data_IF_666300099082
#
_entry.id   IF_666300099082
#
_cell.length_a   1.000
_cell.length_b   1.000
_cell.length_c   1.000
_cell.angle_alpha   90.00
_cell.angle_beta   90.00
_cell.angle_gamma   90.00
#
_symmetry.space_group_name_H-M   'P 1'
#
loop_
_entity.id
_entity.type
_entity.pdbx_description
1 polymer ?
#
# COMPACT_ATOMS: atom_id res chain seq x y z
N UNK A 1 10.00 21.09 8.07
CA UNK A 1 9.37 21.28 9.17
C UNK A 1 9.88 22.85 8.70
N UNK A 2 9.12 24.04 9.37
CA UNK A 2 8.95 25.65 9.81
C UNK A 2 10.17 25.24 11.13
N UNK A 3 11.22 26.23 11.23
CA UNK A 3 11.72 26.32 11.95
C UNK A 3 11.16 26.42 13.33
N UNK A 4 10.03 26.84 13.43
CA UNK A 4 9.38 26.59 14.73
C UNK A 4 9.74 25.32 15.49
N UNK A 5 9.31 24.17 14.68
CA UNK A 5 9.43 23.41 14.94
C UNK A 5 11.12 22.15 15.27
N UNK A 6 11.94 23.18 15.65
CA UNK A 6 13.22 22.44 15.60
C UNK A 6 13.70 21.68 16.63
N UNK A 7 12.62 22.13 17.76
CA UNK A 7 13.09 21.50 19.19
C UNK A 7 11.82 20.19 19.52
N UNK A 8 11.41 19.95 18.22
CA UNK A 8 9.79 19.07 18.61
C UNK A 8 10.60 16.92 17.73
N UNK A 9 10.43 16.08 18.33
CA UNK A 9 10.98 15.15 17.67
C UNK A 9 9.41 14.59 17.33
N UNK A 10 9.27 14.63 16.30
CA UNK A 10 8.38 14.41 15.47
C UNK A 10 8.84 13.30 13.82
N UNK A 11 8.35 12.54 13.31
CA UNK A 11 8.27 12.00 11.93
C UNK A 11 6.81 11.40 11.47
N UNK A 12 6.85 11.83 10.37
CA UNK A 12 5.30 11.53 9.52
C UNK A 12 5.58 10.58 8.36
N UNK A 13 5.02 9.64 8.57
CA UNK A 13 5.84 8.88 7.15
C UNK A 13 3.56 8.35 6.80
N UNK A 14 3.68 8.51 5.15
CA UNK A 14 2.72 7.87 4.95
C UNK A 14 2.90 6.43 4.25
N UNK A 15 1.94 5.29 4.31
CA UNK A 15 2.26 3.90 4.02
C UNK A 15 1.10 4.20 3.06
N UNK A 16 1.54 3.83 1.84
CA UNK A 16 0.94 3.42 0.36
C UNK A 16 0.34 2.02 0.18
N UNK A 17 -0.44 1.44 0.37
CA UNK A 17 -1.11 0.02 0.05
C UNK A 17 -1.64 -0.05 -1.04
N UNK A 18 -1.67 -0.01 -2.03
CA UNK A 18 -2.33 0.33 -3.73
C UNK A 18 -3.11 1.45 -3.62
N UNK A 19 -4.58 1.03 -3.26
CA UNK A 19 -6.09 2.01 -3.13
C UNK A 19 -6.00 2.67 -1.91
N UNK A 20 -4.90 2.35 -0.94
CA UNK A 20 -5.31 2.75 0.68
C UNK A 20 -4.09 3.63 0.52
N UNK A 21 -4.43 4.52 1.62
CA UNK A 21 -3.20 5.06 2.60
C UNK A 21 -3.88 4.84 4.32
N UNK A 22 -2.11 5.30 4.80
CA UNK A 22 -2.66 5.36 6.00
C UNK A 22 -0.95 6.42 6.71
N UNK A 23 -1.45 7.55 7.29
CA UNK A 23 -0.61 8.67 7.84
C UNK A 23 -0.20 7.59 9.56
N UNK A 24 1.61 7.32 9.71
CA UNK A 24 1.67 7.34 10.66
C UNK A 24 2.95 7.86 11.06
N UNK A 25 2.11 8.73 12.43
CA UNK A 25 3.11 10.05 13.28
C UNK A 25 3.61 9.25 14.50
N UNK A 26 5.26 9.36 15.02
CA UNK A 26 5.75 9.05 15.93
C UNK A 26 6.07 10.01 16.39
N UNK A 27 6.20 10.25 17.67
CA UNK A 27 6.17 11.39 18.84
C UNK A 27 7.26 11.07 19.44
N UNK A 28 8.23 11.90 19.92
CA UNK A 28 8.81 11.74 21.26
C UNK A 28 8.99 12.62 21.98
N UNK A 29 8.08 13.01 23.09
CA UNK A 29 8.09 14.14 24.07
C UNK A 29 9.09 13.90 24.98
N UNK A 30 10.27 14.92 25.54
CA UNK A 30 11.35 14.85 26.37
C UNK A 30 11.30 14.64 28.06
N UNK A 31 10.38 14.86 28.19
CA UNK A 31 9.98 14.86 29.54
C UNK A 31 8.76 15.61 29.94
N UNK A 32 8.39 15.09 31.03
CA UNK A 32 6.71 15.72 31.22
C UNK A 32 6.64 17.04 31.39
N UNK A 33 8.03 18.13 32.20
CA UNK A 33 7.81 19.52 32.21
C UNK A 33 7.90 20.16 31.00
N UNK A 34 8.48 19.42 30.00
CA UNK A 34 8.29 20.14 28.82
C UNK A 34 7.52 20.76 28.69
N UNK A 35 7.16 21.77 27.89
CA UNK A 35 5.54 22.49 26.72
C UNK A 35 5.50 21.34 26.10
N UNK A 36 4.11 21.25 26.02
CA UNK A 36 3.46 20.13 24.80
C UNK A 36 2.65 21.57 23.70
N UNK A 37 2.64 22.83 23.36
CA UNK A 37 2.10 23.53 22.83
C UNK A 37 2.82 23.37 21.80
N UNK A 38 3.93 23.14 21.47
CA UNK A 38 4.68 23.13 19.91
C UNK A 38 4.38 21.46 19.68
N UNK A 39 4.31 20.46 20.25
CA UNK A 39 4.29 19.54 19.69
C UNK A 39 2.74 19.13 19.64
N UNK A 40 1.39 19.77 19.89
CA UNK A 40 0.26 19.82 19.82
C UNK A 40 -0.44 20.36 18.01
N UNK A 41 0.83 21.88 18.11
CA UNK A 41 0.66 22.55 17.22
C UNK A 41 1.15 22.09 15.32
N UNK A 42 2.49 20.98 16.03
CA UNK A 42 2.78 20.02 15.23
C UNK A 42 1.95 19.12 14.70
N UNK A 43 1.33 18.33 15.72
CA UNK A 43 0.28 17.41 15.24
C UNK A 43 -0.94 17.76 14.89
N UNK A 44 -1.39 18.98 15.06
CA UNK A 44 -2.61 19.71 14.14
C UNK A 44 -1.96 19.78 12.95
N UNK A 45 -1.51 20.44 12.57
CA UNK A 45 -1.22 20.53 10.85
C UNK A 45 -0.59 19.21 10.15
N UNK A 46 0.16 18.14 10.96
CA UNK A 46 -0.16 16.78 10.18
C UNK A 46 -1.19 16.23 9.92
N UNK A 47 -2.36 16.25 10.99
CA UNK A 47 -3.66 15.51 11.37
C UNK A 47 -4.74 16.12 9.72
N UNK A 48 -4.02 17.10 9.24
CA UNK A 48 -5.09 17.84 7.93
C UNK A 48 -5.13 16.81 6.93
N UNK A 49 -5.08 15.57 6.93
CA UNK A 49 -5.41 14.44 5.69
C UNK A 49 -6.70 13.77 5.87
N UNK A 50 -7.18 13.86 4.74
CA UNK A 50 -8.35 12.56 4.37
C UNK A 50 -8.30 10.94 4.95
N UNK A 51 -7.10 10.57 4.61
CA UNK A 51 -6.41 9.40 5.38
C UNK A 51 -6.22 9.18 6.69
N UNK A 52 -6.63 7.42 7.07
CA UNK A 52 -6.22 7.37 8.64
C UNK A 52 -5.55 7.60 8.88
N UNK A 53 -5.00 8.25 10.52
CA UNK A 53 -4.00 8.52 10.67
C UNK A 53 -3.62 8.06 12.24
N UNK A 54 -2.60 7.69 12.27
CA UNK A 54 -1.80 6.99 13.30
C UNK A 54 -0.60 7.50 14.52
N UNK A 55 -0.99 8.31 15.61
CA UNK A 55 -0.15 8.64 16.28
C UNK A 55 0.13 7.55 17.39
N UNK A 56 1.51 7.92 17.33
CA UNK A 56 2.31 6.64 17.87
C UNK A 56 3.87 7.07 18.80
N UNK A 57 3.86 7.21 20.32
CA UNK A 57 5.33 7.20 21.03
C UNK A 57 5.55 7.51 22.21
N UNK A 58 6.25 7.84 23.18
CA UNK A 58 6.58 8.40 24.12
C UNK A 58 6.00 10.29 24.52
N UNK A 59 4.86 9.63 25.09
CA UNK A 59 4.46 11.42 25.41
C UNK A 59 5.16 11.91 27.04
N UNK A 60 5.64 10.72 27.82
CA UNK A 60 6.17 11.39 29.04
C UNK A 60 5.09 12.11 29.90
N UNK A 61 4.01 11.48 29.26
CA UNK A 61 2.65 12.57 30.64
C UNK A 61 2.44 11.30 31.59
N UNK A 62 2.41 11.41 32.86
CA UNK A 62 2.43 9.88 33.49
C UNK A 62 1.17 10.54 34.70
N UNK A 63 0.75 11.79 34.35
CA UNK A 63 -0.47 11.82 35.51
C UNK A 63 -1.68 12.39 34.34
N UNK A 64 -1.93 11.32 33.39
CA UNK A 64 -3.03 11.22 32.92
C UNK A 64 -3.98 9.85 32.99
N UNK A 65 -4.83 10.11 33.92
CA UNK A 65 -6.02 8.65 33.92
C UNK A 65 -7.01 8.88 32.54
N UNK A 66 -6.31 7.56 31.88
CA UNK A 66 -6.88 7.52 30.90
C UNK A 66 -8.46 6.52 30.75
N UNK A 67 -8.70 5.85 32.00
CA UNK A 67 -9.89 5.69 32.29
C UNK A 67 -10.90 6.26 32.81
N UNK A 68 -10.62 7.41 33.41
CA UNK A 68 -11.36 8.10 33.26
C UNK A 68 -11.31 9.69 32.67
N UNK A 69 -10.31 9.91 31.62
CA UNK A 69 -10.22 10.68 31.17
C UNK A 69 -9.98 11.85 31.99
N UNK A 70 -9.21 11.91 32.96
CA UNK A 70 -8.92 13.31 33.70
C UNK A 70 -6.96 13.25 33.36
N UNK A 71 -6.92 14.35 33.91
CA UNK A 71 -5.58 15.07 33.99
C UNK A 71 -4.96 15.77 35.63
N UNK A 72 -3.83 15.62 36.48
CA UNK A 72 -3.65 16.09 37.35
C UNK A 72 -2.94 17.75 37.17
N UNK A 73 -2.72 17.68 35.91
CA UNK A 73 -1.59 18.73 35.42
C UNK A 73 -1.97 19.03 34.14
N UNK A 74 -1.62 20.65 33.63
CA UNK A 74 -2.08 21.24 32.62
C UNK A 74 -1.59 20.91 31.32
N UNK A 75 -0.23 20.12 31.49
CA UNK A 75 0.45 19.60 29.81
C UNK A 75 -0.46 18.30 30.00
N UNK A 76 -0.77 17.65 30.60
CA UNK A 76 -1.59 16.31 30.62
C UNK A 76 -3.13 16.42 30.15
N UNK A 77 -3.76 17.63 31.07
CA UNK A 77 -5.07 17.86 30.45
C UNK A 77 -4.93 18.18 28.42
N UNK A 78 -4.41 19.20 28.58
CA UNK A 78 -3.85 19.62 27.25
C UNK A 78 -4.17 18.49 26.36
N UNK A 79 -3.50 17.34 26.59
CA UNK A 79 -2.87 16.04 25.55
C UNK A 79 -4.70 15.39 25.74
N UNK A 80 -5.06 14.98 26.44
CA UNK A 80 -6.58 14.51 26.63
C UNK A 80 -7.71 15.55 26.09
N UNK A 81 -7.49 16.83 25.63
CA UNK A 81 -8.14 18.08 25.20
C UNK A 81 -7.92 17.66 23.69
N UNK A 82 -6.75 17.93 23.57
CA UNK A 82 -6.10 17.79 22.02
C UNK A 82 -6.77 16.00 21.66
N UNK A 83 -6.55 14.76 22.08
CA UNK A 83 -7.53 13.57 21.72
C UNK A 83 -8.79 13.89 21.51
N UNK A 84 -9.72 14.58 22.36
CA UNK A 84 -10.76 14.62 22.08
C UNK A 84 -11.47 15.67 21.04
N UNK A 85 -10.77 16.85 20.77
CA UNK A 85 -10.88 17.73 20.20
C UNK A 85 -10.82 17.15 18.53
N UNK A 86 -9.39 16.11 18.19
CA UNK A 86 -9.64 15.61 16.89
C UNK A 86 -10.17 14.76 16.62
N UNK A 87 -10.85 13.72 17.72
CA UNK A 87 -11.32 12.56 17.31
C UNK A 87 -10.24 11.29 17.55
N UNK A 88 -9.83 11.72 18.19
CA UNK A 88 -8.64 10.67 18.61
C UNK A 88 -9.08 9.44 19.58
N UNK A 89 -9.19 8.24 19.25
CA UNK A 89 -9.30 6.98 20.37
C UNK A 89 -7.77 7.02 20.81
N UNK A 90 -7.36 6.87 21.81
CA UNK A 90 -6.46 6.16 22.69
C UNK A 90 -6.60 5.07 22.68
N UNK A 91 -5.75 3.97 22.45
CA UNK A 91 -5.82 2.72 22.46
C UNK A 91 -5.30 1.60 23.68
N UNK A 92 -3.89 2.12 23.99
CA UNK A 92 -3.01 2.07 25.03
C UNK A 92 -3.59 1.86 26.44
N UNK A 93 -4.01 1.25 27.31
CA UNK A 93 -4.61 1.20 28.42
C UNK A 93 -4.29 0.34 30.34
N UNK A 94 -2.82 -0.03 28.97
CA UNK A 94 -1.79 -0.60 30.56
C UNK A 94 -0.70 0.09 30.37
N UNK A 95 -0.06 -0.24 31.79
CA UNK A 95 0.88 0.63 32.22
C UNK A 95 2.66 0.01 31.07
N UNK A 96 3.15 0.73 30.04
CA UNK A 96 4.07 1.02 29.38
C UNK A 96 5.31 1.51 29.78
N UNK A 97 5.91 1.74 31.04
CA UNK A 97 7.13 2.05 31.78
C UNK A 97 6.25 1.39 33.53
N UNK A 98 7.16 0.59 34.13
CA UNK A 98 7.28 0.57 35.56
C UNK A 98 7.61 1.03 36.24
N UNK A 99 7.57 1.13 37.74
CA UNK A 99 8.02 1.77 38.84
C UNK A 99 8.36 3.18 38.66
N UNK A 100 7.78 4.38 38.49
CA UNK A 100 5.75 3.95 38.92
C UNK A 100 5.44 3.44 37.28
N UNK A 101 3.97 2.55 37.82
CA UNK A 101 3.49 2.27 36.65
C UNK A 101 2.99 3.36 35.90
N UNK A 102 3.32 3.80 34.57
CA UNK A 102 2.69 4.78 33.70
C UNK A 102 2.21 4.01 32.49
N UNK A 103 1.40 5.05 32.11
CA UNK A 103 1.12 4.97 30.12
C UNK A 103 1.93 6.10 29.73
N UNK A 104 2.72 5.59 29.31
CA UNK A 104 3.77 7.02 28.55
C UNK A 104 3.88 7.00 27.18
N UNK A 105 3.74 5.39 27.03
CA UNK A 105 3.85 5.34 25.78
C UNK A 105 2.10 5.02 24.88
N UNK A 106 1.91 6.27 24.06
CA UNK A 106 0.51 6.48 23.68
C UNK A 106 0.55 5.97 22.07
N UNK A 107 -0.70 5.12 21.80
CA UNK A 107 -1.44 4.75 20.40
C UNK A 107 -3.02 5.68 20.34
N UNK A 108 -2.71 6.76 19.25
CA UNK A 108 -3.83 7.25 19.21
C UNK A 108 -4.18 7.09 17.30
N UNK A 109 -5.52 7.23 17.41
CA UNK A 109 -6.20 7.15 16.11
C UNK A 109 -7.37 7.96 15.45
N UNK A 110 -7.33 8.35 14.21
CA UNK A 110 -8.16 9.16 14.06
C UNK A 110 -9.66 8.28 13.41
N UNK A 111 -9.41 6.90 13.16
CA UNK A 111 -10.41 6.37 12.43
C UNK A 111 -10.54 4.44 12.87
N UNK A 112 -10.91 3.74 13.02
CA UNK A 112 -11.06 2.25 13.49
C UNK A 112 -10.58 1.20 12.34
N UNK A 113 -8.97 1.92 12.76
CA UNK A 113 -7.53 0.93 11.77
C UNK A 113 -6.95 0.25 12.38
N UNK A 114 -6.90 0.48 13.92
CA UNK A 114 -6.05 0.09 14.85
C UNK A 114 -7.59 -1.64 15.36
N UNK A 115 -6.26 -2.76 15.13
CA UNK A 115 -7.44 -4.29 15.10
C UNK A 115 -6.67 -4.86 16.43
N UNK A 116 -5.69 -4.52 16.89
CA UNK A 116 -5.15 -4.97 18.37
C UNK A 116 -4.06 -4.62 18.85
N UNK A 117 -3.50 -4.57 19.86
CA UNK A 117 -2.80 -3.71 20.98
C UNK A 117 -2.28 -4.82 21.72
N UNK A 118 -0.86 -4.89 22.32
CA UNK A 118 -0.56 -5.57 23.10
C UNK A 118 0.88 -5.20 23.40
N UNK A 119 1.02 -5.06 24.68
CA UNK A 119 1.93 -4.45 25.60
C UNK A 119 2.84 -6.06 25.90
N UNK A 120 3.83 -6.06 25.68
CA UNK A 120 4.67 -7.23 25.53
C UNK A 120 5.81 -7.08 26.77
N UNK A 121 7.18 -7.56 26.94
CA UNK A 121 7.80 -8.00 27.63
C UNK A 121 8.97 -6.24 27.83
N UNK A 122 9.52 -6.16 28.57
CA UNK A 122 10.35 -4.96 28.79
C UNK A 122 11.68 -4.85 27.79
N UNK A 123 11.76 -4.16 27.01
CA UNK A 123 12.55 -3.37 25.98
C UNK A 123 13.94 -2.80 26.71
N UNK A 124 13.62 -2.23 27.71
CA UNK A 124 14.32 -1.03 28.19
C UNK A 124 13.92 -1.33 29.92
N UNK A 125 13.41 0.45 30.25
CA UNK A 125 12.65 0.52 31.32
C UNK A 125 11.56 1.11 30.35
N UNK A 126 10.88 0.70 29.45
CA UNK A 126 9.88 0.78 28.75
C UNK A 126 9.61 -0.76 28.17
N UNK A 127 8.14 -1.18 28.25
CA UNK A 127 7.66 -2.56 27.37
C UNK A 127 7.64 -2.11 25.74
N UNK A 128 7.78 -3.29 25.09
CA UNK A 128 7.58 -3.16 24.13
C UNK A 128 5.74 -3.02 23.73
N UNK A 129 5.70 -2.23 22.61
CA UNK A 129 3.98 -2.20 22.88
C UNK A 129 4.20 -2.26 21.11
N UNK A 130 2.95 -3.29 20.83
CA UNK A 130 2.92 -4.34 19.88
C UNK A 130 1.63 -3.12 19.15
N UNK A 131 1.41 -2.75 17.83
CA UNK A 131 -0.23 -2.17 17.21
C UNK A 131 -0.10 -2.91 15.85
N UNK A 132 -1.31 -3.96 16.02
CA UNK A 132 -1.88 -4.55 14.38
C UNK A 132 -2.75 -3.33 13.57
N UNK A 133 -2.47 -3.04 12.61
CA UNK A 133 -3.70 -2.62 11.84
C UNK A 133 -4.32 -3.56 10.83
N UNK A 134 -5.61 -3.22 10.60
CA UNK A 134 -6.45 -3.71 9.27
C UNK A 134 -6.50 -2.53 8.30
N UNK A 135 -6.51 -3.06 7.19
CA UNK A 135 -7.10 -2.00 6.07
C UNK A 135 -7.83 -2.83 4.89
N UNK A 136 -9.18 -2.91 5.14
CA UNK A 136 -9.66 -2.91 4.06
C UNK A 136 -9.24 -2.99 2.70
N UNK A 137 -8.30 -3.78 1.96
CA UNK A 137 -8.02 -3.96 0.75
C UNK A 137 -8.90 -3.80 0.01
N UNK A 138 -9.30 -3.44 -1.34
CA UNK A 138 -9.92 -3.48 -2.61
C UNK A 138 -9.08 -4.42 -3.29
N UNK A 139 -9.47 -5.54 -3.20
CA UNK A 139 -9.14 -6.72 -4.29
C UNK A 139 -9.41 -6.16 -5.55
N UNK A 140 -8.20 -5.37 -6.49
CA UNK A 140 -8.90 -5.24 -7.85
C UNK A 140 -8.37 -6.52 -8.29
N UNK A 141 -9.06 -7.33 -9.00
CA UNK A 141 -9.16 -8.55 -10.08
C UNK A 141 -8.82 -8.48 -10.84
N UNK A 142 -7.08 -7.85 -10.94
CA UNK A 142 -6.03 -7.60 -12.08
C UNK A 142 -6.02 -8.31 -12.86
N UNK A 143 -7.40 -9.30 -13.48
CA UNK A 143 -7.08 -9.92 -14.70
C UNK A 143 -7.97 -9.24 -15.75
N UNK A 144 -7.97 -8.68 -16.58
CA UNK A 144 -8.18 -8.06 -18.32
C UNK A 144 -8.08 -9.18 -18.96
N UNK A 145 -9.49 -9.42 -19.38
CA UNK A 145 -9.77 -10.72 -20.35
C UNK A 145 -9.15 -9.93 -21.66
N UNK A 146 -7.89 -10.57 -22.51
CA UNK A 146 -7.77 -10.33 -23.60
C UNK A 146 -8.21 -11.26 -24.46
N UNK A 147 -8.22 -11.29 -25.94
CA UNK A 147 -8.21 -11.54 -27.06
C UNK A 147 -7.35 -12.36 -27.43
N UNK A 148 -7.17 -13.78 -27.21
CA UNK A 148 -5.82 -14.54 -27.48
C UNK A 148 -6.06 -14.81 -29.07
N UNK A 149 -5.76 -14.05 -30.36
CA UNK A 149 -5.36 -13.94 -31.61
C UNK A 149 -4.22 -15.28 -31.95
N UNK A 150 -3.49 -15.73 -31.21
CA UNK A 150 -2.81 -17.29 -31.06
C UNK A 150 -3.86 -18.11 -31.37
N UNK A 151 -5.01 -18.26 -30.71
CA UNK A 151 -5.85 -19.60 -30.42
C UNK A 151 -7.27 -19.03 -31.14
N UNK A 152 -7.51 -18.34 -32.43
CA UNK A 152 -8.62 -18.08 -32.75
C UNK A 152 -8.87 -19.12 -33.88
N UNK A 153 -10.15 -19.57 -33.88
CA UNK A 153 -10.47 -20.73 -35.05
C UNK A 153 -11.12 -19.31 -36.36
N UNK A 154 -9.54 -19.37 -37.01
CA UNK A 154 -10.17 -18.64 -38.02
C UNK A 154 -10.46 -19.67 -38.74
N UNK A 155 -10.44 -20.60 -39.56
CA UNK A 155 -11.13 -21.41 -40.20
C UNK A 155 -12.42 -20.89 -40.27
N UNK A 156 -13.43 -20.86 -38.95
CA UNK A 156 -14.48 -20.88 -38.98
C UNK A 156 -15.07 -19.31 -39.56
N UNK A 157 -14.11 -18.31 -38.94
CA UNK A 157 -13.96 -17.07 -39.16
C UNK A 157 -14.04 -16.60 -40.96
N UNK A 158 -12.86 -17.39 -41.33
CA UNK A 158 -13.05 -16.68 -43.08
C UNK A 158 -13.94 -17.64 -43.67
N UNK A 159 -14.73 -19.13 -43.11
CA UNK A 159 -16.37 -20.01 -44.18
C UNK A 159 -17.21 -19.07 -43.83
N UNK A 160 -17.42 -17.76 -42.23
CA UNK A 160 -18.10 -17.41 -42.60
C UNK A 160 -18.20 -16.13 -43.11
N UNK A 161 -16.76 -15.34 -43.20
CA UNK A 161 -16.69 -14.17 -44.30
C UNK A 161 -16.97 -14.43 -45.86
N UNK A 162 -16.22 -15.81 -46.09
CA UNK A 162 -16.77 -16.23 -47.61
C UNK A 162 -18.07 -16.59 -48.16
N UNK A 163 -19.03 -16.65 -47.17
CA UNK A 163 -20.80 -16.82 -47.33
C UNK A 163 -21.43 -15.84 -47.25
N UNK A 164 -21.09 -14.51 -47.05
CA UNK A 164 -21.71 -13.60 -46.58
C UNK A 164 -21.67 -12.77 -47.99
N UNK A 165 -22.70 -13.04 -48.59
CA UNK A 165 -23.33 -11.84 -49.99
C UNK A 165 -23.16 -10.06 -49.29
N UNK A 166 -21.82 -9.63 -49.53
CA UNK A 166 -21.28 -8.44 -49.35
C UNK A 166 -22.12 -7.41 -50.05
N UNK A 167 -22.18 -7.69 -51.43
CA UNK A 167 -23.07 -6.27 -52.53
C UNK A 167 -24.29 -6.11 -51.95
N UNK A 168 -25.05 -7.33 -51.41
CA UNK A 168 -26.44 -6.82 -51.25
C UNK A 168 -26.27 -6.59 -49.25
N UNK A 169 -25.72 -6.67 -48.90
CA UNK A 169 -24.82 -6.01 -47.50
C UNK A 169 -24.86 -4.67 -47.61
N UNK A 170 -23.65 -3.88 -48.53
CA UNK A 170 -23.52 -3.02 -48.92
C UNK A 170 -24.34 -2.12 -49.46
N UNK A 171 -25.85 -2.47 -50.42
CA UNK A 171 -26.45 -1.54 -51.04
C UNK A 171 -26.90 -0.57 -50.17
N UNK A 172 -27.01 0.49 -51.25
CA UNK A 172 -27.53 1.91 -50.82
C UNK A 172 -26.75 2.56 -49.24
N UNK A 173 -25.68 2.39 -49.49
CA UNK A 173 -24.16 2.49 -48.69
C UNK A 173 -23.35 3.43 -48.93
N UNK A 174 -23.19 4.45 -48.69
CA UNK A 174 -21.92 5.18 -48.55
C UNK A 174 -20.43 4.37 -47.94
N UNK A 175 -19.11 4.81 -48.38
CA UNK A 175 -18.08 4.24 -47.84
C UNK A 175 -18.20 4.06 -46.35
N UNK A 176 -18.21 5.42 -45.83
CA UNK A 176 -17.98 5.09 -44.04
C UNK A 176 -19.23 4.11 -44.05
N UNK A 177 -20.46 3.87 -44.40
CA UNK A 177 -21.33 3.35 -43.91
C UNK A 177 -21.09 1.71 -44.10
N UNK A 178 -20.51 1.24 -45.55
CA UNK A 178 -19.52 0.15 -45.57
C UNK A 178 -18.37 -0.59 -45.09
N UNK A 179 -18.09 0.63 -44.37
CA UNK A 179 -16.53 0.10 -43.65
C UNK A 179 -17.27 0.04 -42.41
N UNK A 180 -18.30 0.70 -41.63
CA UNK A 180 -18.86 0.36 -40.24
C UNK A 180 -19.54 -0.82 -40.37
N UNK A 181 -20.49 -1.58 -41.35
CA UNK A 181 -21.01 -2.76 -41.47
C UNK A 181 -19.85 -3.96 -41.24
N UNK A 182 -18.81 -3.44 -42.20
CA UNK A 182 -17.61 -4.31 -42.50
C UNK A 182 -17.16 -4.78 -40.87
N UNK A 183 -16.79 -3.82 -40.58
CA UNK A 183 -16.05 -3.85 -39.35
C UNK A 183 -16.47 -4.87 -37.98
N UNK A 184 -17.67 -4.32 -37.86
CA UNK A 184 -18.89 -4.95 -36.89
C UNK A 184 -19.13 -6.26 -37.52
N UNK A 185 -18.83 -6.56 -38.90
CA UNK A 185 -19.28 -8.36 -38.92
C UNK A 185 -17.89 -9.24 -38.63
N UNK A 186 -16.45 -8.31 -38.74
CA UNK A 186 -15.25 -9.16 -38.24
C UNK A 186 -15.52 -9.03 -36.86
N UNK A 187 -15.79 -7.86 -36.17
CA UNK A 187 -15.63 -7.85 -34.70
C UNK A 187 -16.81 -8.84 -34.28
N UNK A 188 -17.86 -9.58 -34.83
CA UNK A 188 -18.96 -9.98 -34.41
C UNK A 188 -18.22 -11.49 -34.08
N UNK A 189 -17.46 -11.61 -35.09
CA UNK A 189 -16.45 -12.99 -35.62
C UNK A 189 -15.62 -13.05 -34.53
N UNK A 190 -14.90 -11.96 -34.79
CA UNK A 190 -13.42 -12.47 -33.67
C UNK A 190 -14.13 -12.42 -32.04
N UNK A 191 -15.32 -11.27 -31.89
CA UNK A 191 -15.49 -11.77 -30.09
C UNK A 191 -15.94 -13.67 -30.23
N UNK A 192 -16.49 -14.01 -31.75
CA UNK A 192 -17.29 -15.51 -30.92
C UNK A 192 -16.14 -16.57 -31.47
N UNK A 193 -15.19 -16.35 -32.13
CA UNK A 193 -14.06 -17.28 -32.71
C UNK A 193 -12.73 -17.31 -32.07
N UNK A 194 -12.70 -16.00 -31.61
CA UNK A 194 -11.29 -15.82 -30.91
C UNK A 194 -11.68 -15.34 -28.92
N UNK A 195 -11.06 -16.73 -28.50
CA UNK A 195 -11.07 -16.90 -26.91
C UNK A 195 -10.57 -15.98 -26.15
N UNK A 196 -11.20 -15.01 -25.10
CA UNK A 196 -10.58 -14.84 -24.61
C UNK A 196 -9.35 -15.40 -23.35
N UNK A 197 -8.76 -15.00 -22.47
CA UNK A 197 -7.93 -15.48 -21.50
C UNK A 197 -7.76 -14.11 -20.89
N UNK A 198 -7.21 -14.72 -19.31
CA UNK A 198 -7.14 -14.24 -18.29
C UNK A 198 -5.18 -13.56 -18.46
N UNK A 199 -5.44 -12.36 -18.59
CA UNK A 199 -4.02 -11.38 -18.69
C UNK A 199 -3.84 -10.87 -17.25
N UNK A 200 -2.68 -10.67 -16.61
CA UNK A 200 -2.25 -9.73 -15.60
C UNK A 200 -1.22 -9.34 -15.69
N UNK A 201 -1.63 -8.06 -16.01
CA UNK A 201 -0.37 -6.78 -16.53
C UNK A 201 0.47 -6.78 -15.09
N UNK A 202 0.22 -6.94 -14.06
CA UNK A 202 1.62 -7.23 -12.88
C UNK A 202 2.61 -7.83 -12.78
N UNK A 203 1.51 -9.07 -13.84
CA UNK A 203 2.32 -10.25 -13.53
C UNK A 203 3.74 -10.68 -14.63
N UNK A 204 4.89 -9.95 -14.24
CA UNK A 204 6.17 -9.76 -14.96
C UNK A 204 6.01 -10.91 -15.01
N UNK A 205 6.57 -11.39 -16.94
CA UNK A 205 6.89 -12.82 -17.10
C UNK A 205 8.41 -12.41 -17.52
N UNK A 206 8.96 -12.64 -16.47
CA UNK A 206 10.58 -13.14 -16.64
C UNK A 206 10.73 -14.16 -17.72
N UNK A 207 12.01 -14.60 -18.48
CA UNK A 207 12.50 -15.85 -18.84
C UNK A 207 12.68 -16.87 -17.43
N UNK A 208 12.56 -18.00 -18.47
CA UNK A 208 13.02 -19.40 -16.85
C UNK A 208 14.02 -18.83 -16.09
N UNK A 209 15.34 -18.30 -16.71
CA UNK A 209 16.36 -18.23 -15.96
C UNK A 209 16.25 -17.47 -14.70
N UNK A 210 16.00 -16.24 -14.98
CA UNK A 210 15.38 -14.98 -14.38
C UNK A 210 14.82 -15.32 -13.16
N UNK A 211 13.60 -16.35 -13.37
CA UNK A 211 12.69 -17.01 -12.55
C UNK A 211 13.16 -17.84 -11.34
N UNK A 212 14.27 -18.52 -12.14
CA UNK A 212 14.76 -19.33 -11.53
C UNK A 212 15.86 -18.92 -10.23
N UNK A 213 16.95 -17.52 -10.68
CA UNK A 213 16.99 -16.97 -9.79
C UNK A 213 16.66 -15.96 -9.26
N UNK A 214 15.32 -15.50 -8.70
CA UNK A 214 14.40 -15.43 -7.87
C UNK A 214 14.08 -16.09 -6.77
N UNK A 215 13.88 -17.38 -7.58
CA UNK A 215 13.70 -18.97 -6.32
C UNK A 215 14.83 -18.82 -5.56
N UNK A 216 15.94 -18.98 -5.94
CA UNK A 216 17.05 -19.37 -5.38
C UNK A 216 17.17 -18.38 -4.63
N UNK A 217 17.07 -16.80 -5.18
CA UNK A 217 17.65 -15.99 -4.01
C UNK A 217 16.66 -15.80 -2.67
N UNK A 218 15.23 -16.15 -2.78
CA UNK A 218 14.09 -16.60 -1.50
C UNK A 218 14.59 -17.70 -0.77
N UNK A 219 14.95 -19.00 -1.36
CA UNK A 219 15.40 -20.18 -0.46
C UNK A 219 16.76 -19.57 0.28
N UNK A 220 17.38 -18.87 -0.42
CA UNK A 220 18.63 -19.03 0.47
C UNK A 220 18.45 -17.83 1.64
N UNK A 221 17.67 -16.74 1.19
CA UNK A 221 16.78 -15.52 1.97
C UNK A 221 16.30 -16.65 3.52
N UNK A 222 15.90 -17.93 3.51
CA UNK A 222 14.62 -18.54 4.21
C UNK A 222 15.53 -19.12 5.13
N UNK A 223 16.80 -19.97 4.45
CA UNK A 223 17.49 -20.05 5.10
C UNK A 223 18.70 -20.28 5.85
N UNK A 224 19.05 -18.77 5.57
CA UNK A 224 20.37 -18.62 5.85
C UNK A 224 20.27 -16.66 6.22
N UNK A 225 18.95 -15.90 6.08
CA UNK A 225 18.85 -14.77 6.14
C UNK A 225 19.73 -13.72 5.49
N UNK A 226 20.34 -12.68 6.05
CA UNK A 226 20.99 -12.00 5.14
C UNK A 226 22.14 -12.57 4.80
N UNK A 227 23.00 -13.82 4.36
CA UNK A 227 24.09 -13.97 4.64
C UNK A 227 25.08 -13.70 3.26
N UNK A 228 26.48 -14.18 3.44
CA UNK A 228 27.13 -13.16 1.43
C UNK A 228 26.68 -13.92 0.91
N UNK A 229 26.13 -15.15 0.28
CA UNK A 229 25.00 -15.82 -0.49
C UNK A 229 24.13 -15.24 -0.59
N UNK A 230 23.38 -14.87 -0.01
CA UNK A 230 22.17 -14.56 -0.53
C UNK A 230 22.55 -12.41 -0.81
N UNK A 231 23.50 -12.12 -0.48
CA UNK A 231 23.88 -10.74 -0.69
C UNK A 231 24.53 -10.94 -2.43
N UNK A 232 25.36 -12.08 -2.55
CA UNK A 232 25.50 -12.36 -4.17
C UNK A 232 24.77 -12.39 -4.62
N UNK A 233 23.88 -13.28 -4.52
CA UNK A 233 22.51 -14.04 -5.40
C UNK A 233 21.67 -12.42 -5.71
N UNK A 234 21.59 -11.21 -4.67
CA UNK A 234 21.08 -10.09 -4.57
C UNK A 234 21.68 -9.20 -6.14
N UNK A 235 22.77 -9.31 -5.64
CA UNK A 235 23.18 -8.31 -6.37
C UNK A 235 23.39 -8.62 -7.60
N UNK A 236 23.61 -10.10 -8.13
CA UNK A 236 23.96 -10.87 -9.33
C UNK A 236 21.59 -10.50 -10.25
N UNK A 237 20.91 -10.85 -9.34
CA UNK A 237 19.94 -10.97 -9.65
C UNK A 237 19.62 -9.60 -10.29
N UNK A 238 20.22 -8.54 -9.67
CA UNK A 238 19.79 -7.30 -9.85
C UNK A 238 20.57 -7.21 -11.46
N UNK A 239 21.66 -6.97 -11.21
CA UNK A 239 22.56 -6.99 -12.80
C UNK A 239 21.43 -7.48 -14.27
N UNK A 240 21.34 -8.68 -13.67
CA UNK A 240 20.64 -9.31 -15.11
C UNK A 240 19.42 -9.04 -15.52
N UNK A 241 18.71 -8.41 -14.43
CA UNK A 241 17.36 -7.37 -14.33
C UNK A 241 17.25 -6.20 -15.11
N UNK A 242 18.49 -5.73 -14.97
CA UNK A 242 19.31 -4.05 -15.51
C UNK A 242 19.01 -4.86 -16.98
N UNK A 243 19.88 -5.74 -17.65
CA UNK A 243 20.27 -6.60 -18.67
C UNK A 243 19.34 -6.56 -19.26
N UNK A 244 18.42 -7.25 -18.91
CA UNK A 244 16.99 -7.58 -19.36
C UNK A 244 15.79 -6.81 -19.82
N UNK A 245 16.22 -5.72 -18.91
CA UNK A 245 14.98 -3.96 -19.14
C UNK A 245 15.48 -3.57 -20.58
N UNK A 246 16.67 -3.47 -20.38
CA UNK A 246 17.16 -2.59 -21.21
C UNK A 246 17.20 -3.22 -22.57
N UNK A 247 17.50 -4.50 -22.91
CA UNK A 247 17.32 -5.22 -24.32
C UNK A 247 15.69 -5.24 -24.64
N UNK A 248 15.02 -5.64 -23.70
CA UNK A 248 13.75 -5.41 -23.77
C UNK A 248 13.31 -3.93 -24.29
N UNK A 249 13.72 -2.66 -24.23
CA UNK A 249 13.47 -1.70 -24.46
C UNK A 249 13.95 -1.39 -26.03
N UNK A 250 15.37 -1.62 -26.16
CA UNK A 250 15.53 -1.51 -27.43
C UNK A 250 14.97 -2.20 -28.76
N UNK A 251 14.71 -3.74 -28.10
CA UNK A 251 13.86 -4.54 -29.22
C UNK A 251 12.13 -3.78 -29.28
N UNK A 252 11.65 -2.81 -28.79
CA UNK A 252 10.59 -2.34 -28.75
C UNK A 252 10.69 -1.14 -29.14
N UNK A 253 11.68 -0.18 -29.43
CA UNK A 253 11.91 1.02 -30.51
C UNK A 253 12.71 1.31 -31.80
N UNK A 254 13.14 -0.57 -31.99
CA UNK A 254 13.76 -0.91 -33.18
C UNK A 254 12.16 -1.62 -34.25
#
# INVERSE_FOLDING_TARGET
MPAEFDLIEICAIDVILKDSCVRIIVVYHPNHSSPVDGLLSALEKLLCSSSPCIIVGDFNCPHIDWMQSTARDKNCAKIIDFSSNNGLEQHVRVPTRCNPDNILDLCFSNMPVVRDIRIGELFSDHKLVTITLAFKMKQRKVVDKIRNYKKGDYTSINYYLSNINWPRLFVNKDVNSMYAVFVEVVNNLVAKYVPLVNFNPLKKHYPVGIRQKHKNKLALWRNEGNSENYRRAVAELKQILITYEKSRIEEKTT
#
